data_IF_026576839947
#
_entry.id   IF_026576839947
#
_cell.length_a   1.000
_cell.length_b   1.000
_cell.length_c   1.000
_cell.angle_alpha   90.00
_cell.angle_beta   90.00
_cell.angle_gamma   90.00
#
_symmetry.space_group_name_H-M   'P 1'
#
loop_
_entity.id
_entity.type
_entity.pdbx_description
1 polymer ?
#
# COMPACT_ATOMS: atom_id res chain seq x y z
N UNK A 1 3.65 -2.24 23.42
CA UNK A 1 3.50 -2.69 21.72
C UNK A 1 4.21 -4.34 21.82
N UNK A 2 2.89 -5.32 21.42
CA UNK A 2 3.88 -6.91 21.53
C UNK A 2 4.53 -6.78 20.28
N UNK A 3 5.61 -7.49 21.29
CA UNK A 3 6.62 -7.52 19.80
C UNK A 3 7.04 -8.38 19.17
N UNK A 4 5.53 -9.07 18.67
CA UNK A 4 5.99 -10.45 17.85
C UNK A 4 4.66 -10.36 17.05
N UNK A 5 3.84 -9.56 17.38
CA UNK A 5 2.62 -9.17 16.08
C UNK A 5 1.96 -7.96 16.47
N UNK A 6 1.90 -6.99 15.03
CA UNK A 6 1.02 -6.21 14.65
C UNK A 6 -0.50 -6.27 14.86
N UNK A 7 -1.00 -7.44 15.23
CA UNK A 7 -2.40 -7.81 15.77
C UNK A 7 -3.04 -6.86 16.47
N UNK A 8 -3.92 -6.05 16.74
CA UNK A 8 -4.65 -5.05 17.52
C UNK A 8 -6.01 -5.57 17.93
N UNK A 9 -6.20 -4.81 18.82
CA UNK A 9 -7.85 -4.78 19.30
C UNK A 9 -8.36 -3.90 18.65
N UNK A 10 -9.57 -3.69 18.41
CA UNK A 10 -10.72 -2.52 17.67
C UNK A 10 -10.80 -1.17 18.61
N UNK A 11 -10.91 -1.51 20.01
CA UNK A 11 -10.67 -0.37 20.89
C UNK A 11 -9.05 0.42 21.61
N UNK A 12 -7.95 -0.49 20.96
CA UNK A 12 -7.01 0.21 20.68
C UNK A 12 -6.52 1.30 19.18
N UNK A 13 -7.50 0.88 18.73
CA UNK A 13 -7.80 1.59 17.58
C UNK A 13 -7.76 3.60 17.83
N UNK A 14 -7.21 4.15 17.22
CA UNK A 14 -6.87 6.09 17.70
C UNK A 14 -6.76 6.00 16.02
N UNK A 15 -7.62 7.58 15.46
CA UNK A 15 -7.42 8.10 14.49
C UNK A 15 -6.69 8.11 13.59
N UNK A 16 -6.17 7.83 12.64
CA UNK A 16 -4.92 8.39 11.88
C UNK A 16 -3.70 7.18 12.34
N UNK A 17 -4.50 5.93 12.91
CA UNK A 17 -3.93 4.65 12.73
C UNK A 17 -3.35 3.94 11.03
N UNK A 18 -2.77 3.56 10.68
CA UNK A 18 -2.33 2.80 9.41
C UNK A 18 -2.84 1.15 9.62
N UNK A 19 -3.92 0.74 8.99
CA UNK A 19 -4.46 -0.38 9.52
C UNK A 19 -3.94 -1.36 8.41
N UNK A 20 -4.04 -2.83 8.42
CA UNK A 20 -4.18 -3.43 7.20
C UNK A 20 -4.57 -5.19 7.95
N UNK A 21 -5.27 -5.89 6.98
CA UNK A 21 -6.06 -6.81 6.82
C UNK A 21 -4.94 -8.10 5.88
N UNK A 22 -5.11 -9.18 6.12
CA UNK A 22 -4.41 -9.93 5.35
C UNK A 22 -5.89 -10.68 4.16
N UNK A 23 -5.56 -11.06 3.22
CA UNK A 23 -6.16 -11.41 2.23
C UNK A 23 -5.96 -12.36 1.18
N UNK A 24 -6.62 -13.50 0.77
CA UNK A 24 -6.57 -14.48 -0.12
C UNK A 24 -5.14 -15.36 0.65
N UNK A 25 -5.36 -16.07 1.66
CA UNK A 25 -4.86 -16.71 2.33
C UNK A 25 -3.50 -16.40 2.83
N UNK A 26 -2.85 -14.68 3.09
CA UNK A 26 -2.15 -14.41 3.27
C UNK A 26 -1.06 -13.93 1.78
N UNK A 27 -1.47 -14.22 0.77
CA UNK A 27 -0.85 -14.02 -0.32
C UNK A 27 -0.83 -12.62 -0.30
N UNK A 28 -1.43 -11.52 -0.05
CA UNK A 28 -1.84 -10.01 0.50
C UNK A 28 -1.99 -9.46 1.63
N UNK A 29 -1.34 -8.09 1.66
CA UNK A 29 -2.19 -7.27 2.60
C UNK A 29 -3.34 -6.28 1.93
N UNK A 30 -4.17 -6.08 2.53
CA UNK A 30 -4.90 -4.53 2.02
C UNK A 30 -4.60 -3.45 3.57
N UNK A 31 -4.55 -2.01 2.57
CA UNK A 31 -4.04 -0.98 3.59
C UNK A 31 -4.94 0.14 3.55
N UNK A 32 -5.16 0.83 4.89
CA UNK A 32 -6.03 1.65 4.89
C UNK A 32 -5.71 2.72 6.04
N UNK A 33 -6.41 3.90 6.52
CA UNK A 33 -6.00 4.93 7.53
C UNK A 33 -7.27 5.22 7.98
N UNK A 34 -7.58 4.47 9.52
CA UNK A 34 -8.60 4.72 10.09
C UNK A 34 -8.68 5.92 10.42
N UNK A 35 -10.22 6.37 10.43
CA UNK A 35 -9.95 7.95 10.63
C UNK A 35 -11.82 8.36 11.60
N UNK A 36 -11.42 7.18 12.57
CA UNK A 36 -12.44 7.16 13.73
C UNK A 36 -13.80 6.91 13.40
N UNK A 37 -14.95 6.43 14.63
CA UNK A 37 -16.24 6.41 13.98
C UNK A 37 -16.33 4.76 13.69
N UNK A 38 -15.46 3.46 13.74
CA UNK A 38 -15.38 2.71 12.81
C UNK A 38 -15.27 2.96 11.17
N UNK A 39 -14.71 3.85 10.86
CA UNK A 39 -14.08 4.17 9.37
C UNK A 39 -13.16 4.11 8.92
N UNK A 40 -12.85 3.48 7.82
CA UNK A 40 -11.04 3.55 6.76
C UNK A 40 -11.52 4.13 5.51
N UNK A 41 -10.23 4.86 5.49
CA UNK A 41 -10.28 5.26 3.98
C UNK A 41 -9.10 4.31 3.56
N UNK A 42 -9.23 4.18 2.90
CA UNK A 42 -7.87 3.72 1.43
C UNK A 42 -8.41 3.40 -0.26
N UNK A 43 -7.52 3.05 -0.09
CA UNK A 43 -7.34 2.84 -2.62
C UNK A 43 -7.27 1.28 -2.36
N UNK A 44 -8.29 1.50 -3.38
CA UNK A 44 -8.17 0.22 -4.28
C UNK A 44 -8.75 0.82 -5.94
N UNK A 45 -7.62 0.60 -6.48
CA UNK A 45 -7.19 0.65 -7.79
C UNK A 45 -8.47 0.16 -8.81
N UNK A 46 -8.96 0.56 -9.91
CA UNK A 46 -10.18 0.58 -10.51
C UNK A 46 -9.51 -0.56 -11.72
N UNK A 47 -10.28 -1.46 -11.59
CA UNK A 47 -9.88 -2.19 -12.19
C UNK A 47 -10.35 -1.89 -14.12
N UNK A 48 -9.28 -1.45 -14.78
CA UNK A 48 -9.12 -1.00 -16.10
C UNK A 48 -9.74 -2.23 -16.64
N UNK A 49 -10.85 -1.87 -17.72
CA UNK A 49 -11.19 -3.27 -18.37
C UNK A 49 -10.45 -3.16 -19.61
N UNK A 50 -9.43 -3.07 -19.81
CA UNK A 50 -8.46 -3.97 -20.85
C UNK A 50 -8.04 -5.11 -20.73
N UNK A 51 -8.47 -6.17 -20.78
CA UNK A 51 -8.44 -7.24 -21.18
C UNK A 51 -9.56 -7.53 -22.05
N UNK A 52 -9.40 -7.56 -23.89
CA UNK A 52 -9.82 -8.27 -24.56
C UNK A 52 -10.23 -7.13 -25.73
N UNK A 53 -9.07 -7.23 -26.34
CA UNK A 53 -9.08 -6.78 -28.06
C UNK A 53 -10.27 -7.63 -28.80
N UNK A 54 -11.13 -7.72 -29.21
CA UNK A 54 -11.91 -7.77 -30.18
C UNK A 54 -13.40 -7.74 -30.65
N UNK A 55 -13.06 -6.68 -31.76
CA UNK A 55 -13.94 -6.05 -32.61
C UNK A 55 -15.39 -7.14 -32.32
N UNK A 56 -16.71 -6.30 -32.68
CA UNK A 56 -18.00 -5.61 -33.38
C UNK A 56 -18.88 -5.20 -32.60
N UNK A 57 -19.19 -4.01 -33.55
CA UNK A 57 -20.45 -3.72 -33.24
C UNK A 57 -21.75 -3.73 -32.22
N UNK A 58 -21.80 -2.46 -31.88
CA UNK A 58 -23.25 -2.01 -31.41
C UNK A 58 -23.89 -2.92 -30.44
N UNK A 59 -24.58 -2.08 -29.38
CA UNK A 59 -25.60 -2.00 -28.83
C UNK A 59 -25.45 -0.83 -27.07
N UNK A 60 -26.16 -0.47 -27.41
CA UNK A 60 -26.56 0.56 -25.73
C UNK A 60 -26.76 -0.18 -24.93
N UNK A 61 -26.21 -0.13 -23.86
CA UNK A 61 -26.90 -0.93 -22.40
C UNK A 61 -25.82 -0.30 -21.26
N UNK A 62 -26.08 0.21 -20.48
CA UNK A 62 -25.35 1.26 -18.66
C UNK A 62 -25.39 -0.07 -18.61
N UNK A 63 -23.93 -0.89 -18.53
CA UNK A 63 -23.40 -1.64 -17.14
C UNK A 63 -22.09 -1.24 -16.66
N UNK A 64 -22.51 -0.57 -15.43
CA UNK A 64 -21.68 -0.15 -14.47
C UNK A 64 -20.99 -1.38 -13.99
N UNK A 65 -20.38 -2.39 -14.53
CA UNK A 65 -19.73 -3.17 -13.73
C UNK A 65 -18.10 -2.92 -12.51
N UNK A 66 -18.95 -2.47 -11.62
CA UNK A 66 -18.46 -2.58 -10.56
C UNK A 66 -18.61 -3.76 -9.49
N UNK A 67 -17.79 -4.25 -9.31
CA UNK A 67 -18.09 -5.75 -8.41
C UNK A 67 -19.16 -5.56 -7.39
N UNK A 68 -20.31 -6.50 -7.49
CA UNK A 68 -21.21 -5.77 -6.85
C UNK A 68 -21.19 -6.36 -5.34
N UNK A 69 -20.60 -6.29 -4.63
CA UNK A 69 -20.60 -6.53 -3.06
C UNK A 69 -22.10 -5.86 -2.72
N UNK A 70 -22.54 -6.26 -2.18
CA UNK A 70 -23.91 -6.18 -1.65
C UNK A 70 -23.22 -5.02 -0.58
N UNK A 71 -24.49 -3.89 -0.75
CA UNK A 71 -24.92 -2.68 0.06
C UNK A 71 -24.06 -2.61 1.77
N UNK A 72 -23.44 -2.35 2.38
CA UNK A 72 -22.96 -2.02 4.26
C UNK A 72 -24.73 -2.10 4.45
N UNK A 73 -25.23 -3.21 5.43
CA UNK A 73 -25.92 -2.99 6.04
C UNK A 73 -26.29 -2.04 7.00
N UNK A 74 -24.79 -2.23 7.46
CA UNK A 74 -25.20 -0.77 9.68
C UNK A 74 -24.39 0.56 8.61
N UNK A 75 -23.58 0.76 7.71
CA UNK A 75 -23.05 1.84 7.35
C UNK A 75 -23.69 2.41 6.02
N UNK A 76 -24.44 3.48 6.00
CA UNK A 76 -25.18 3.99 4.94
C UNK A 76 -23.95 4.98 3.79
N UNK A 77 -22.82 5.41 4.50
CA UNK A 77 -22.05 5.99 3.89
C UNK A 77 -20.31 4.87 3.76
N UNK A 78 -20.95 3.90 4.28
CA UNK A 78 -19.82 2.30 3.66
C UNK A 78 -19.39 2.19 1.95
N UNK A 79 -19.00 2.88 1.56
CA UNK A 79 -18.40 2.77 0.08
C UNK A 79 -18.26 3.88 -0.94
N UNK A 80 -18.45 5.03 -0.02
CA UNK A 80 -18.71 6.39 -0.60
C UNK A 80 -17.44 6.11 -1.22
N UNK A 81 -17.45 6.79 -2.66
CA UNK A 81 -15.90 7.28 -3.20
C UNK A 81 -16.38 8.52 -4.67
N UNK A 82 -15.39 9.26 -4.91
CA UNK A 82 -15.70 10.16 -5.72
C UNK A 82 -15.77 9.28 -7.15
N UNK A 83 -16.06 9.91 -8.35
CA UNK A 83 -15.78 9.42 -9.62
C UNK A 83 -15.14 9.45 -10.20
N UNK A 84 -14.41 8.81 -10.43
CA UNK A 84 -12.56 7.94 -11.41
C UNK A 84 -12.04 8.12 -10.16
N UNK A 85 -12.00 8.01 -8.77
CA UNK A 85 -11.28 7.77 -7.76
C UNK A 85 -10.86 6.38 -7.37
N UNK A 86 -9.89 5.83 -7.19
CA UNK A 86 -9.84 4.47 -6.16
C UNK A 86 -9.75 5.12 -4.80
N UNK A 87 -9.83 6.11 -4.49
CA UNK A 87 -9.78 6.15 -3.07
C UNK A 87 -10.81 5.80 -2.36
N UNK A 88 -11.52 5.25 -1.82
CA UNK A 88 -12.92 5.24 -0.78
C UNK A 88 -12.84 4.99 0.71
N UNK A 89 -13.96 5.57 1.01
CA UNK A 89 -14.49 5.29 2.45
C UNK A 89 -15.07 3.92 2.93
N UNK A 90 -14.95 3.20 3.66
CA UNK A 90 -15.89 2.10 4.05
C UNK A 90 -16.08 2.09 5.43
N UNK A 91 -16.68 1.22 6.17
CA UNK A 91 -16.71 0.78 8.08
C UNK A 91 -15.15 -0.42 7.92
N UNK A 92 -14.85 -0.69 9.32
CA UNK A 92 -14.15 -1.09 9.92
C UNK A 92 -14.58 -2.86 9.56
N UNK A 93 -15.82 -3.35 8.88
CA UNK A 93 -15.91 -4.35 9.43
C UNK A 93 -16.28 -5.12 7.47
N UNK A 94 -16.34 -3.78 6.76
CA UNK A 94 -16.36 -3.93 5.08
C UNK A 94 -14.95 -3.85 4.77
N UNK A 95 -14.05 -3.17 5.78
CA UNK A 95 -12.53 -2.87 5.29
C UNK A 95 -11.52 -4.57 5.61
N UNK A 96 -12.18 -5.14 6.42
CA UNK A 96 -11.55 -6.63 7.05
C UNK A 96 -12.04 -7.32 6.44
N UNK A 97 -13.60 -7.68 6.21
CA UNK A 97 -13.92 -8.67 5.59
C UNK A 97 -13.86 -9.86 5.62
N UNK A 98 -14.12 -9.93 7.42
CA UNK A 98 -13.93 -11.49 8.43
C UNK A 98 -12.46 -11.36 8.68
N UNK A 99 -11.40 -10.36 7.96
CA UNK A 99 -9.95 -10.60 8.06
C UNK A 99 -9.42 -10.60 9.59
N UNK A 100 -8.44 -10.49 10.66
CA UNK A 100 -7.70 -10.27 11.51
C UNK A 100 -7.06 -8.68 11.16
N UNK A 101 -7.24 -7.65 12.35
CA UNK A 101 -6.84 -6.51 12.35
C UNK A 101 -5.68 -5.92 12.71
N UNK A 102 -5.01 -5.77 12.00
CA UNK A 102 -3.19 -4.77 12.02
C UNK A 102 -3.15 -3.45 11.85
N UNK A 103 -2.23 -3.24 12.94
CA UNK A 103 -1.61 -2.04 12.95
C UNK A 103 -0.17 -1.68 12.27
N UNK A 104 0.24 -1.35 11.14
CA UNK A 104 1.35 -0.91 10.89
C UNK A 104 1.91 0.25 11.65
N UNK A 105 3.59 -0.64 11.73
CA UNK A 105 4.48 0.12 13.09
C UNK A 105 5.52 1.38 12.34
N UNK A 106 5.49 2.72 12.54
CA UNK A 106 6.55 4.16 12.41
C UNK A 106 7.26 4.02 13.07
N UNK A 107 8.24 4.37 12.62
CA UNK A 107 9.98 5.16 13.59
C UNK A 107 10.37 3.72 14.07
N UNK A 108 10.56 2.49 13.46
CA UNK A 108 11.06 1.50 14.10
C UNK A 108 12.80 1.66 13.88
N UNK A 109 13.23 1.19 15.03
CA UNK A 109 14.92 1.00 14.78
C UNK A 109 15.40 0.29 13.35
N UNK A 110 16.58 0.04 12.63
CA UNK A 110 17.19 -0.35 12.09
C UNK A 110 16.95 -2.05 12.38
N UNK A 111 17.26 -2.18 13.16
CA UNK A 111 17.41 -3.49 13.99
C UNK A 111 15.83 -4.21 13.69
N UNK A 112 15.00 -3.75 14.44
CA UNK A 112 13.59 -3.91 14.18
C UNK A 112 13.10 -4.41 12.96
N UNK A 113 13.11 -3.41 12.11
CA UNK A 113 12.71 -3.78 10.78
C UNK A 113 13.75 -5.09 9.74
N UNK A 114 14.81 -5.16 10.11
CA UNK A 114 15.90 -5.97 9.59
C UNK A 114 15.15 -7.58 10.44
N UNK A 115 14.87 -7.66 11.47
CA UNK A 115 13.95 -8.69 12.09
C UNK A 115 12.77 -8.90 11.11
N UNK A 116 11.92 -7.70 10.89
CA UNK A 116 10.66 -8.31 10.18
C UNK A 116 10.55 -9.14 9.25
N UNK A 117 10.48 -10.10 9.15
CA UNK A 117 10.66 -11.30 7.62
C UNK A 117 9.25 -11.36 6.65
N UNK A 118 8.04 -10.49 6.91
CA UNK A 118 7.35 -10.20 6.27
C UNK A 118 7.22 -8.38 6.14
N UNK A 119 7.39 -7.64 4.64
CA UNK A 119 7.14 -7.06 4.03
C UNK A 119 5.20 -6.07 4.14
N UNK A 120 5.21 -4.80 4.40
CA UNK A 120 4.13 -3.76 4.56
C UNK A 120 4.04 -4.13 6.05
N UNK A 121 4.59 -4.35 7.05
CA UNK A 121 4.24 -4.09 8.54
C UNK A 121 4.66 -2.97 9.05
N UNK A 122 5.88 -2.67 8.79
CA UNK A 122 6.43 -1.52 9.70
C UNK A 122 7.32 -0.88 8.53
N UNK A 123 8.20 0.27 9.29
CA UNK A 123 9.12 1.44 8.75
C UNK A 123 9.72 2.33 9.30
N UNK A 124 10.99 2.50 9.31
CA UNK A 124 11.19 3.53 9.53
C UNK A 124 11.30 4.78 9.76
N UNK A 125 10.85 5.37 8.63
CA UNK A 125 10.21 6.83 8.68
C UNK A 125 9.17 6.40 9.92
N UNK A 126 9.44 8.23 10.58
CA UNK A 126 8.44 8.46 11.29
C UNK A 126 6.96 8.66 10.96
N UNK A 127 5.92 8.95 11.43
CA UNK A 127 4.55 9.39 11.22
C UNK A 127 4.58 10.80 11.92
N UNK A 128 3.21 11.17 10.93
CA UNK A 128 2.90 12.64 10.87
C UNK A 128 2.41 12.89 11.82
N UNK A 129 1.86 13.72 12.78
CA UNK A 129 0.58 13.91 13.51
C UNK A 129 -1.04 13.41 13.04
N UNK A 130 -1.59 12.86 14.10
CA UNK A 130 -2.62 12.32 13.80
C UNK A 130 -3.79 13.22 12.91
N UNK A 131 -3.92 14.65 12.99
CA UNK A 131 -4.50 15.04 12.35
C UNK A 131 -4.26 15.67 11.03
N UNK A 132 -2.65 15.39 10.73
CA UNK A 132 -2.30 15.90 9.19
C UNK A 132 -2.35 14.57 8.93
N UNK A 133 -2.49 13.23 9.73
CA UNK A 133 -2.88 12.14 8.75
C UNK A 133 -4.02 12.05 8.17
N UNK A 134 -5.54 12.11 9.38
CA UNK A 134 -6.71 12.05 8.81
C UNK A 134 -6.99 13.64 7.92
N UNK A 135 -6.18 14.58 7.65
CA UNK A 135 -6.71 15.25 7.06
C UNK A 135 -6.45 15.03 5.57
N UNK A 136 -4.73 14.36 5.35
CA UNK A 136 -4.07 13.88 3.98
C UNK A 136 -5.50 12.86 3.38
N UNK A 137 -5.99 11.50 4.48
CA UNK A 137 -6.53 10.93 3.97
C UNK A 137 -7.56 11.12 3.61
N UNK A 138 -8.69 12.13 4.56
CA UNK A 138 -9.85 13.13 4.08
C UNK A 138 -9.59 13.60 2.46
N UNK A 139 -8.91 14.35 2.44
CA UNK A 139 -8.78 15.29 1.43
C UNK A 139 -8.64 14.24 -0.27
N UNK A 140 -7.77 13.10 0.09
CA UNK A 140 -7.79 12.55 -1.08
C UNK A 140 -9.20 11.33 -1.04
N UNK A 141 -9.77 11.36 -0.02
CA UNK A 141 -11.20 10.88 -0.59
C UNK A 141 -11.88 11.51 -1.57
N UNK A 142 -11.77 12.68 -1.07
CA UNK A 142 -12.75 13.88 -2.30
C UNK A 142 -11.97 14.66 -3.48
N UNK A 143 -10.68 14.32 -3.44
CA UNK A 143 -9.60 14.81 -4.65
C UNK A 143 -9.32 13.44 -5.32
N UNK A 144 -9.17 12.60 -5.62
CA UNK A 144 -8.10 11.39 -5.54
C UNK A 144 -6.84 10.84 -5.48
N UNK A 145 -6.17 10.18 -4.97
CA UNK A 145 -4.94 9.91 -5.23
C UNK A 145 -4.22 9.41 -6.62
N UNK A 146 -4.88 9.86 -7.54
CA UNK A 146 -4.46 10.15 -9.08
C UNK A 146 -4.44 8.32 -9.29
N UNK A 147 -4.29 8.52 -10.88
CA UNK A 147 -3.94 7.73 -11.61
C UNK A 147 -2.19 6.80 -12.05
N UNK A 148 -1.48 7.20 -10.98
CA UNK A 148 0.26 6.68 -11.40
C UNK A 148 -0.01 5.32 -12.21
N UNK A 149 0.28 5.05 -13.17
CA UNK A 149 1.18 3.89 -13.31
C UNK A 149 1.91 3.23 -12.65
N UNK A 150 2.53 4.13 -11.54
CA UNK A 150 4.26 4.13 -10.88
C UNK A 150 4.68 2.85 -9.53
N UNK A 151 3.14 2.61 -8.77
CA UNK A 151 2.97 1.79 -7.84
C UNK A 151 2.46 -0.05 -8.42
N UNK A 152 3.17 -0.52 -8.16
CA UNK A 152 2.54 -1.94 -7.80
C UNK A 152 2.02 -2.42 -6.71
N UNK A 153 2.16 -1.11 -5.60
CA UNK A 153 1.76 -1.69 -4.15
C UNK A 153 0.91 -0.34 -4.26
N UNK A 154 -0.58 -0.38 -4.81
CA UNK A 154 -1.89 0.76 -4.51
C UNK A 154 -2.21 1.43 -3.29
N UNK A 155 -2.58 0.27 -2.13
CA UNK A 155 -3.17 0.58 -0.87
C UNK A 155 -2.39 0.69 0.19
N UNK A 156 -1.09 0.32 -0.19
CA UNK A 156 0.14 0.43 0.97
C UNK A 156 0.59 1.87 0.58
N UNK A 157 0.97 2.24 -0.12
CA UNK A 157 1.62 3.35 -0.95
C UNK A 157 0.54 4.81 -0.56
N UNK A 158 -1.14 4.82 -0.79
CA UNK A 158 -1.67 5.10 -0.07
C UNK A 158 -1.45 5.62 0.98
N UNK A 159 -1.67 4.53 1.91
CA UNK A 159 -1.60 4.36 3.67
C UNK A 159 -0.16 5.39 3.98
N UNK A 160 0.98 5.17 3.25
CA UNK A 160 1.85 4.96 3.79
C UNK A 160 2.53 7.09 3.63
N UNK A 161 1.86 7.30 1.92
CA UNK A 161 2.04 8.66 1.86
C UNK A 161 0.82 9.44 2.64
N UNK A 162 0.06 8.70 3.38
CA UNK A 162 -1.17 10.20 4.36
C UNK A 162 -0.32 9.98 5.79
N UNK A 163 0.88 9.00 6.31
CA UNK A 163 1.38 8.89 7.34
C UNK A 163 2.46 9.72 7.05
N UNK A 164 3.07 9.76 5.98
CA UNK A 164 4.88 10.42 5.91
C UNK A 164 4.48 11.77 4.82
N UNK A 165 3.55 11.97 4.12
CA UNK A 165 3.77 12.96 2.97
C UNK A 165 4.81 12.46 1.91
N UNK A 166 5.35 11.33 2.49
CA UNK A 166 6.46 11.02 1.19
C UNK A 166 5.49 10.39 0.08
N UNK A 167 6.27 10.64 -1.00
CA UNK A 167 6.15 10.04 -2.20
C UNK A 167 7.55 10.02 -2.97
N UNK A 168 7.71 8.20 -3.34
CA UNK A 168 9.10 8.00 -4.17
C UNK A 168 9.13 8.76 -5.39
N UNK A 169 10.14 9.46 -5.84
CA UNK A 169 10.55 10.01 -7.37
C UNK A 169 11.12 9.20 -8.07
N UNK A 170 9.97 8.72 -9.06
CA UNK A 170 10.40 7.73 -9.95
C UNK A 170 11.00 8.33 -11.19
N UNK A 171 12.22 8.35 -11.46
CA UNK A 171 12.78 8.77 -12.36
C UNK A 171 12.65 7.70 -13.50
N UNK A 172 12.18 6.28 -13.28
CA UNK A 172 12.84 5.04 -14.28
C UNK A 172 11.87 4.07 -14.08
N UNK A 173 10.48 4.18 -13.57
CA UNK A 173 9.69 3.00 -13.81
C UNK A 173 9.40 1.69 -12.66
N UNK A 174 10.09 2.14 -11.42
CA UNK A 174 10.15 1.27 -10.47
C UNK A 174 9.20 1.49 -9.09
N UNK A 175 8.43 1.34 -9.13
CA UNK A 175 8.13 1.45 -7.35
C UNK A 175 8.08 0.52 -7.07
N UNK A 176 8.67 0.34 -5.55
CA UNK A 176 9.12 -0.63 -4.97
C UNK A 176 8.79 -0.30 -3.53
N UNK A 177 7.54 0.09 -3.14
CA UNK A 177 7.10 -0.50 -1.58
C UNK A 177 7.28 -1.78 -1.15
N UNK A 178 6.91 -1.51 0.01
CA UNK A 178 7.32 -2.86 1.27
C UNK A 178 6.75 -4.30 0.91
N UNK A 179 6.09 -4.44 -0.47
CA UNK A 179 5.28 -5.88 -0.51
C UNK A 179 6.13 -6.07 -2.29
N UNK A 180 6.44 -4.86 -2.83
CA UNK A 180 7.01 -5.13 -4.53
C UNK A 180 8.16 -5.11 -4.44
N UNK A 181 9.24 -5.28 -3.56
CA UNK A 181 10.41 -4.86 -2.95
C UNK A 181 10.96 -6.87 -2.83
N UNK A 182 9.86 -7.61 -2.77
CA UNK A 182 10.16 -9.08 -2.20
C UNK A 182 10.17 -9.92 -3.59
N UNK A 183 10.24 -9.40 -4.76
CA UNK A 183 10.65 -9.95 -6.15
C UNK A 183 11.85 -10.72 -5.09
N UNK A 184 12.27 -12.38 -4.75
CA UNK A 184 13.42 -13.09 -4.34
C UNK A 184 14.41 -13.17 -5.62
N UNK A 185 13.71 -12.79 -6.90
CA UNK A 185 13.83 -13.18 -8.46
C UNK A 185 15.16 -12.95 -8.56
N UNK A 186 15.02 -11.22 -8.42
CA UNK A 186 16.64 -10.74 -8.72
C UNK A 186 18.08 -11.09 -7.73
N UNK A 187 17.52 -11.09 -6.51
CA UNK A 187 18.89 -10.57 -5.59
C UNK A 187 19.05 -12.33 -5.35
N UNK A 188 18.15 -13.62 -5.66
CA UNK A 188 18.58 -14.93 -6.15
C UNK A 188 19.43 -15.14 -7.37
N UNK A 189 19.11 -15.02 -8.23
CA UNK A 189 19.23 -14.92 -10.12
C UNK A 189 20.53 -14.78 -9.62
N UNK A 190 21.06 -13.06 -8.87
CA UNK A 190 22.53 -12.49 -8.97
C UNK A 190 23.37 -13.58 -7.91
N UNK A 191 22.79 -14.37 -6.93
CA UNK A 191 23.41 -15.08 -6.10
C UNK A 191 23.93 -16.27 -6.37
N UNK A 192 22.81 -16.95 -7.82
CA UNK A 192 23.44 -18.09 -8.48
C UNK A 192 24.27 -17.65 -9.54
N UNK A 193 24.56 -16.47 -9.68
CA UNK A 193 25.25 -15.97 -10.89
C UNK A 193 26.58 -15.26 -10.69
N UNK A 194 26.66 -15.49 -8.89
CA UNK A 194 27.93 -14.86 -8.55
C UNK A 194 28.90 -16.03 -8.06
N UNK A 195 30.30 -16.01 -7.58
CA UNK A 195 31.24 -17.00 -7.14
C UNK A 195 31.11 -17.30 -5.78
N UNK A 196 30.40 -16.03 -5.10
CA UNK A 196 30.13 -16.45 -4.14
C UNK A 196 29.38 -17.64 -3.43
N UNK A 197 28.84 -18.39 -4.42
CA UNK A 197 27.63 -19.40 -3.90
C UNK A 197 29.41 -20.68 -4.24
N UNK A 198 30.32 -20.61 -4.28
CA UNK A 198 31.21 -21.49 -4.69
C UNK A 198 31.83 -21.66 -3.21
N UNK A 199 31.50 -20.53 -2.14
CA UNK A 199 32.17 -20.15 -0.90
C UNK A 199 31.04 -20.56 0.56
N UNK A 200 30.01 -21.41 -0.12
CA UNK A 200 28.48 -21.33 0.86
C UNK A 200 28.38 -22.72 0.41
N UNK A 201 28.92 -23.51 1.25
CA UNK A 201 28.97 -25.10 1.18
C UNK A 201 27.94 -25.82 1.79
N UNK A 202 26.87 -25.60 1.98
CA UNK A 202 25.61 -26.32 2.04
C UNK A 202 24.58 -25.33 2.11
N UNK A 203 23.37 -26.17 2.06
CA UNK A 203 21.54 -25.78 1.54
C UNK A 203 21.45 -24.91 3.12
N UNK A 204 21.64 -24.86 3.95
CA UNK A 204 21.95 -23.74 5.37
C UNK A 204 22.65 -22.16 5.11
N UNK A 205 23.62 -21.99 4.17
CA UNK A 205 24.31 -21.28 4.06
C UNK A 205 23.77 -20.41 3.39
N UNK A 206 23.41 -21.42 1.85
CA UNK A 206 22.23 -20.11 0.75
C UNK A 206 21.24 -19.89 1.24
N UNK A 207 20.48 -20.57 1.96
CA UNK A 207 19.25 -20.01 3.10
C UNK A 207 19.47 -18.40 3.84
N UNK A 208 20.51 -18.66 4.23
CA UNK A 208 20.80 -17.80 5.55
C UNK A 208 21.55 -16.60 4.63
N UNK A 209 22.30 -16.84 3.64
CA UNK A 209 22.95 -15.60 2.72
C UNK A 209 21.35 -14.69 1.80
N UNK A 210 20.27 -15.91 1.44
CA UNK A 210 19.30 -15.30 0.67
C UNK A 210 18.25 -14.57 1.82
N UNK A 211 18.19 -15.07 3.11
CA UNK A 211 17.42 -14.26 3.78
C UNK A 211 17.92 -13.23 4.20
N UNK A 212 19.50 -12.92 4.74
CA UNK A 212 20.16 -11.56 4.67
C UNK A 212 20.38 -10.85 3.78
N UNK A 213 20.07 -11.04 2.53
CA UNK A 213 19.88 -10.52 1.55
C UNK A 213 18.81 -9.73 0.83
N UNK A 214 17.25 -10.90 1.35
CA UNK A 214 16.16 -10.31 1.10
C UNK A 214 15.75 -9.02 2.14
N UNK A 215 15.99 -9.55 3.53
CA UNK A 215 16.26 -8.36 4.47
C UNK A 215 16.85 -6.96 4.50
N UNK A 216 18.14 -7.06 3.90
CA UNK A 216 18.96 -6.00 3.40
C UNK A 216 18.36 -5.02 2.09
N UNK A 217 17.68 -5.77 1.42
CA UNK A 217 17.31 -5.28 0.13
C UNK A 217 15.61 -4.52 0.50
N UNK A 218 15.10 -5.17 1.67
CA UNK A 218 13.84 -4.80 1.88
C UNK A 218 14.44 -3.50 2.89
N UNK A 219 15.37 -3.45 3.36
CA UNK A 219 15.54 -2.12 4.06
C UNK A 219 15.99 -0.86 3.50
N UNK A 220 16.72 -1.34 2.34
CA UNK A 220 17.33 -0.32 1.84
C UNK A 220 16.38 0.39 0.65
N UNK A 221 15.19 -0.50 0.36
CA UNK A 221 14.01 0.35 -0.19
C UNK A 221 13.05 1.06 0.72
N UNK A 222 12.94 0.85 1.90
CA UNK A 222 12.46 1.08 3.10
C UNK A 222 12.20 2.67 2.68
N UNK A 223 10.56 3.71 2.89
CA UNK A 223 10.39 5.02 2.82
C UNK A 223 11.41 6.00 3.60
N UNK A 224 11.92 5.67 4.71
CA UNK A 224 12.58 6.00 6.28
C UNK A 224 14.19 5.88 5.56
N UNK A 225 14.11 5.20 4.85
CA UNK A 225 16.19 4.60 4.40
C UNK A 225 16.61 5.07 2.87
N UNK A 226 15.78 5.01 1.68
CA UNK A 226 15.90 5.82 0.45
C UNK A 226 15.81 7.06 0.59
N UNK A 227 16.43 7.65 -0.19
CA UNK A 227 17.09 9.42 -0.93
C UNK A 227 16.02 9.78 -2.03
N UNK A 228 15.33 8.86 -2.65
CA UNK A 228 14.66 9.21 -3.86
C UNK A 228 13.22 9.65 -3.43
N UNK A 229 13.48 9.70 -2.10
CA UNK A 229 11.76 10.65 -1.58
C UNK A 229 11.53 11.73 -1.68
N UNK A 230 10.62 12.70 -1.74
CA UNK A 230 10.15 14.20 -1.50
C UNK A 230 8.82 14.19 -0.61
N UNK A 231 8.93 14.73 0.29
CA UNK A 231 7.46 15.23 0.87
C UNK A 231 6.63 16.11 -0.02
N UNK A 232 5.69 15.99 -0.24
CA UNK A 232 5.14 16.81 -0.82
C UNK A 232 3.59 16.82 0.26
N UNK A 233 3.16 17.86 -0.07
CA UNK A 233 1.62 18.57 0.77
C UNK A 233 0.49 17.78 0.04
N UNK A 234 -0.66 17.99 0.13
CA UNK A 234 -1.65 17.10 0.31
C UNK A 234 -2.31 18.16 -1.24
N UNK A 235 -2.65 19.05 -0.79
CA UNK A 235 -2.95 20.00 -2.02
C UNK A 235 -2.49 19.92 -3.32
N UNK A 236 -1.24 20.31 -3.33
CA UNK A 236 -0.10 19.91 -4.29
C UNK A 236 -0.34 18.49 -5.02
N UNK A 237 -0.24 17.43 -4.04
CA UNK A 237 -0.69 15.79 -5.25
C UNK A 237 -2.00 16.18 -6.04
N UNK A 238 -3.17 16.59 -5.38
CA UNK A 238 -4.73 16.36 -6.08
C UNK A 238 -4.45 18.15 -6.78
N UNK A 239 -3.56 18.84 -7.08
CA UNK A 239 -3.73 20.03 -8.39
C UNK A 239 -3.51 19.23 -9.36
N UNK A 240 -2.31 18.56 -9.63
CA UNK A 240 -1.23 17.82 -10.66
C UNK A 240 -2.13 17.13 -10.94
N UNK A 241 -3.41 16.33 -10.25
CA UNK A 241 -4.33 15.28 -10.63
C UNK A 241 -5.28 16.34 -12.00
N UNK A 242 -5.76 17.33 -11.30
CA UNK A 242 -6.55 18.03 -11.98
C UNK A 242 -6.29 18.69 -13.44
N UNK A 243 -5.12 19.20 -13.35
CA UNK A 243 -4.43 19.63 -14.97
C UNK A 243 -3.84 18.66 -16.09
N UNK A 244 -3.44 17.69 -15.50
CA UNK A 244 -3.45 16.70 -16.20
C UNK A 244 -5.13 15.82 -17.24
N UNK A 245 -5.77 15.82 -16.42
CA UNK A 245 -7.19 15.66 -16.95
C UNK A 245 -7.46 16.74 -17.98
N UNK A 246 -7.17 18.02 -18.11
CA UNK A 246 -7.75 18.96 -18.61
C UNK A 246 -6.79 18.90 -20.13
N UNK A 247 -5.17 18.51 -19.91
CA UNK A 247 -4.55 18.30 -20.96
C UNK A 247 -4.98 16.69 -21.95
N UNK A 248 -6.09 16.17 -21.60
CA UNK A 248 -6.65 15.11 -22.28
C UNK A 248 -7.68 14.81 -22.96
N UNK A 249 -8.48 16.43 -23.77
CA UNK A 249 -9.73 16.52 -24.52
C UNK A 249 -9.02 17.33 -25.79
#
# INVERSE_FOLDING_TARGET
MNLITNKVDRDELKPGDHIYTYRAVFAYSHHGVFVGGCKVVHFKPEQSLKASSSSTASSEVNNDSSSSEPPCPTYPDCGFKQPNSGVLLSCLDCFLKNGSLYRFTYGVSSSMFLTRVRGGTCTTAPSDPFQTVVHRSMHLLQNGFGNYDIFQNNCEDFALYCKTGLLILDKNGVGRSGQASSILGAPLAALLSSPLTLLIPNPVGVATVTAGMYCMSRYATDIGVRTDVIKVPVEDLALNLGTKTLKKR
#
